data_IF_601694338524
#
_entry.id   IF_601694338524
#
_cell.length_a   1.000
_cell.length_b   1.000
_cell.length_c   1.000
_cell.angle_alpha   90.00
_cell.angle_beta   90.00
_cell.angle_gamma   90.00
#
_symmetry.space_group_name_H-M   'P 1'
#
loop_
_entity.id
_entity.type
_entity.pdbx_description
1 polymer ?
#
# COMPACT_ATOMS: atom_id res chain seq x y z
N UNK A 1 17.16 3.10 -72.08
CA UNK A 1 17.11 1.69 -71.53
C UNK A 1 18.04 2.09 -70.51
N UNK A 2 19.14 2.86 -70.08
CA UNK A 2 20.07 3.41 -68.76
C UNK A 2 19.01 4.05 -68.23
N UNK A 3 18.06 4.86 -67.87
CA UNK A 3 17.20 5.60 -67.49
C UNK A 3 16.28 4.88 -66.71
N UNK A 4 15.83 3.74 -67.27
CA UNK A 4 15.10 2.68 -66.31
C UNK A 4 15.40 2.01 -65.23
N UNK A 5 16.63 1.48 -65.49
CA UNK A 5 17.41 0.73 -64.51
C UNK A 5 17.55 1.80 -63.38
N UNK A 6 17.87 3.04 -64.12
CA UNK A 6 18.51 3.62 -62.95
C UNK A 6 16.92 4.06 -61.65
N UNK A 7 15.95 4.50 -62.50
CA UNK A 7 14.52 4.90 -61.71
C UNK A 7 14.63 3.09 -60.46
N UNK A 8 14.74 2.24 -61.70
CA UNK A 8 14.54 1.38 -60.59
C UNK A 8 15.34 0.57 -59.38
N UNK A 9 16.14 0.90 -59.56
CA UNK A 9 17.73 0.67 -58.36
C UNK A 9 17.37 2.02 -57.28
N UNK A 10 16.77 3.21 -57.65
CA UNK A 10 16.67 3.96 -56.84
C UNK A 10 15.38 4.14 -56.24
N UNK A 11 14.07 3.42 -56.69
CA UNK A 11 13.24 2.96 -56.41
C UNK A 11 13.17 1.62 -55.39
N UNK A 12 14.46 0.55 -55.27
CA UNK A 12 14.71 -0.53 -54.84
C UNK A 12 15.64 0.22 -53.66
N UNK A 13 16.10 0.88 -53.71
CA UNK A 13 16.71 1.80 -52.67
C UNK A 13 16.13 2.45 -51.33
N UNK A 14 14.88 2.65 -52.07
CA UNK A 14 14.46 3.79 -51.09
C UNK A 14 13.67 3.00 -50.50
N UNK A 15 12.82 1.82 -51.08
CA UNK A 15 11.86 0.71 -50.45
C UNK A 15 12.95 0.02 -49.15
N UNK A 16 14.02 -0.51 -49.60
CA UNK A 16 14.81 -1.02 -48.58
C UNK A 16 15.32 0.13 -47.57
N UNK A 17 15.58 0.97 -47.64
CA UNK A 17 15.57 2.55 -46.57
C UNK A 17 13.92 2.64 -45.62
N UNK A 18 12.95 2.15 -46.38
CA UNK A 18 11.54 2.47 -45.80
C UNK A 18 11.64 1.38 -45.10
N UNK A 19 12.10 0.35 -45.63
CA UNK A 19 11.55 -1.28 -44.37
C UNK A 19 12.22 -1.30 -43.34
N UNK A 20 14.21 -1.16 -43.98
CA UNK A 20 14.75 -1.02 -42.45
C UNK A 20 14.22 0.24 -41.45
N UNK A 21 13.89 1.49 -41.88
CA UNK A 21 13.10 2.36 -41.22
C UNK A 21 12.14 1.63 -40.14
N UNK A 22 11.04 1.10 -40.86
CA UNK A 22 10.23 0.24 -39.88
C UNK A 22 10.26 -0.30 -39.12
N UNK A 23 11.81 -1.85 -39.73
CA UNK A 23 12.25 -2.47 -38.52
C UNK A 23 12.91 -2.20 -37.21
N UNK A 24 13.39 -0.63 -37.63
CA UNK A 24 13.60 -0.28 -36.69
C UNK A 24 13.40 0.60 -35.48
N UNK A 25 11.87 0.81 -36.11
CA UNK A 25 10.95 1.24 -35.36
C UNK A 25 10.19 -0.11 -34.43
N UNK A 26 10.31 -0.90 -34.95
CA UNK A 26 9.25 -2.03 -34.11
C UNK A 26 10.42 -2.65 -33.13
N UNK A 27 11.30 -2.43 -33.26
CA UNK A 27 13.08 -2.87 -32.16
C UNK A 27 12.24 -2.08 -31.38
N UNK A 28 12.54 -0.88 -31.51
CA UNK A 28 12.56 0.33 -30.58
C UNK A 28 11.25 0.09 -29.81
N UNK A 29 10.19 0.18 -30.09
CA UNK A 29 8.62 -0.21 -29.59
C UNK A 29 8.94 -1.40 -28.77
N UNK A 30 9.41 -2.74 -28.75
CA UNK A 30 9.96 -3.47 -28.55
C UNK A 30 10.38 -3.38 -27.44
N UNK A 31 11.80 -3.09 -27.30
CA UNK A 31 12.70 -2.50 -26.17
C UNK A 31 11.93 -1.97 -25.20
N UNK A 32 11.36 0.13 -25.82
CA UNK A 32 10.32 0.28 -25.02
C UNK A 32 9.47 -0.50 -23.99
N UNK A 33 8.68 -0.93 -24.69
CA UNK A 33 7.84 -2.17 -24.61
C UNK A 33 8.30 -3.07 -23.01
N UNK A 34 9.50 -3.44 -23.24
CA UNK A 34 10.15 -3.80 -22.34
C UNK A 34 10.97 -3.32 -21.03
N UNK A 35 11.45 -2.19 -21.36
CA UNK A 35 11.72 -1.47 -20.62
C UNK A 35 10.26 -0.73 -19.06
N UNK A 36 9.26 -0.73 -19.91
CA UNK A 36 8.37 -0.64 -19.07
C UNK A 36 7.68 -1.69 -18.23
N UNK A 37 7.39 -2.94 -19.27
CA UNK A 37 7.14 -3.74 -18.24
C UNK A 37 7.76 -3.94 -16.97
N UNK A 38 9.61 -3.93 -16.99
CA UNK A 38 10.27 -4.27 -15.68
C UNK A 38 10.00 -2.77 -15.00
N UNK A 39 10.04 -1.95 -15.64
CA UNK A 39 9.71 -0.59 -14.57
C UNK A 39 8.15 -0.99 -13.98
N UNK A 40 7.55 -1.37 -14.23
CA UNK A 40 6.02 -1.54 -13.57
C UNK A 40 6.05 -2.49 -12.61
N UNK A 41 7.11 -3.95 -13.35
CA UNK A 41 7.28 -5.21 -12.06
C UNK A 41 7.48 -4.79 -11.08
N UNK A 42 9.19 -3.74 -11.21
CA UNK A 42 9.63 -3.33 -9.94
C UNK A 42 8.44 -2.13 -9.13
N UNK A 43 7.73 -1.24 -9.75
CA UNK A 43 6.93 -0.62 -8.76
C UNK A 43 6.15 -1.33 -8.66
N UNK A 44 5.46 -2.67 -9.06
CA UNK A 44 4.32 -3.46 -8.36
C UNK A 44 5.11 -4.02 -6.81
N UNK A 45 5.98 -4.50 -7.06
CA UNK A 45 6.80 -5.19 -5.66
C UNK A 45 7.45 -4.16 -4.86
N UNK A 46 7.19 -3.13 -5.05
CA UNK A 46 7.90 -2.24 -3.70
C UNK A 46 6.13 -1.65 -3.46
N UNK A 47 5.25 -1.46 -4.20
CA UNK A 47 4.19 -1.54 -3.53
C UNK A 47 3.40 -2.11 -2.71
N UNK A 48 3.45 -3.89 -3.21
CA UNK A 48 2.95 -4.81 -2.15
C UNK A 48 4.36 -4.78 -1.13
N UNK A 49 5.44 -4.66 -1.13
CA UNK A 49 6.04 -4.80 0.35
C UNK A 49 6.07 -3.41 1.50
N UNK A 50 4.99 -2.27 0.38
CA UNK A 50 5.03 -1.27 1.69
C UNK A 50 3.63 -1.52 2.56
N UNK A 51 2.75 -1.96 1.36
CA UNK A 51 1.35 -2.73 1.51
C UNK A 51 1.07 -3.54 2.89
N UNK A 52 1.96 -4.56 2.83
CA UNK A 52 2.69 -5.73 3.65
C UNK A 52 3.24 -5.38 5.02
N UNK A 53 4.19 -4.45 4.98
CA UNK A 53 4.67 -3.59 6.19
C UNK A 53 3.59 -2.60 6.63
N UNK A 54 2.89 -2.01 6.30
CA UNK A 54 1.89 -1.13 6.71
C UNK A 54 0.69 -2.16 7.69
N UNK A 55 0.33 -3.14 6.34
CA UNK A 55 -0.41 -3.89 7.40
C UNK A 55 -0.27 -4.85 8.44
N UNK A 56 1.39 -5.24 7.94
CA UNK A 56 1.55 -5.79 9.69
C UNK A 56 1.66 -5.01 11.00
N UNK A 57 2.10 -3.76 10.70
CA UNK A 57 2.16 -2.76 11.30
C UNK A 57 1.36 -1.98 12.55
N UNK A 58 -0.12 -2.31 11.42
CA UNK A 58 -1.26 -1.41 11.90
C UNK A 58 -2.00 -2.71 12.69
N UNK A 59 -1.67 -3.99 12.60
CA UNK A 59 -2.58 -4.91 12.96
C UNK A 59 -1.37 -5.55 14.68
N UNK A 60 -0.02 -5.33 14.19
CA UNK A 60 0.52 -5.36 15.70
C UNK A 60 0.45 -4.16 16.75
N UNK A 61 -0.03 -3.01 16.28
CA UNK A 61 -0.14 -2.08 16.94
C UNK A 61 -1.60 -2.15 17.42
N UNK A 62 -2.76 -2.37 16.56
CA UNK A 62 -4.11 -2.48 17.20
C UNK A 62 -4.30 -4.16 18.17
N UNK A 63 -3.22 -5.20 18.40
CA UNK A 63 -3.20 -6.18 18.86
C UNK A 63 -2.42 -5.61 20.19
N UNK A 64 -1.68 -5.34 20.36
CA UNK A 64 -0.65 -4.36 21.70
C UNK A 64 -2.04 -3.79 22.69
N UNK A 65 -2.51 -2.79 21.73
CA UNK A 65 -4.44 -1.82 22.54
C UNK A 65 -4.86 -2.92 23.34
N UNK A 66 -5.23 -4.13 22.29
CA UNK A 66 -6.56 -4.46 22.55
C UNK A 66 -5.85 -5.58 23.56
N UNK A 67 -4.74 -6.22 23.70
CA UNK A 67 -4.36 -7.21 24.51
C UNK A 67 -3.63 -6.68 26.38
N UNK A 68 -3.17 -5.59 25.76
CA UNK A 68 -1.89 -5.20 27.16
C UNK A 68 -3.21 -3.59 27.69
N UNK A 69 -2.66 -2.77 26.52
CA UNK A 69 -2.94 -1.18 27.14
C UNK A 69 -4.59 -0.84 27.69
N UNK A 70 -5.37 -1.58 26.74
CA UNK A 70 -6.85 -1.45 27.28
C UNK A 70 -7.46 -1.98 28.55
N UNK A 71 -6.62 -3.14 28.65
CA UNK A 71 -7.02 -3.91 30.07
C UNK A 71 -6.45 -3.14 31.17
N UNK A 72 -5.43 -3.13 31.20
CA UNK A 72 -4.65 -1.79 31.84
C UNK A 72 -5.21 -0.57 32.33
N UNK A 73 -5.73 0.26 31.31
CA UNK A 73 -6.34 1.51 31.30
C UNK A 73 -7.68 1.11 32.08
N UNK A 74 -8.58 0.11 31.58
CA UNK A 74 -9.53 -0.18 32.11
C UNK A 74 -9.38 -0.42 33.65
N UNK A 75 -8.67 -1.23 33.91
CA UNK A 75 -8.42 -1.72 35.37
C UNK A 75 -7.88 -0.32 36.38
N UNK A 76 -7.07 0.56 35.74
CA UNK A 76 -6.92 2.14 36.26
C UNK A 76 -8.18 2.69 36.76
N UNK A 77 -9.17 2.35 35.38
CA UNK A 77 -10.62 3.23 35.47
C UNK A 77 -11.20 2.77 36.60
N UNK A 78 -11.52 1.79 37.02
CA UNK A 78 -12.19 0.90 37.64
C UNK A 78 -11.52 1.27 39.10
N UNK A 79 -10.13 0.81 39.21
CA UNK A 79 -9.34 1.08 40.70
C UNK A 79 -9.73 2.97 41.28
N UNK A 80 -9.85 3.61 39.99
CA UNK A 80 -9.77 5.20 40.30
C UNK A 80 -10.82 5.46 41.03
N UNK A 81 -11.82 5.01 40.03
CA UNK A 81 -13.37 5.14 40.61
C UNK A 81 -13.83 3.87 42.14
N UNK A 82 -13.18 3.35 41.90
CA UNK A 82 -13.31 2.42 43.63
C UNK A 82 -12.88 3.04 45.04
N UNK A 83 -11.93 3.99 44.64
CA UNK A 83 -10.97 5.16 44.96
C UNK A 83 -11.53 6.33 45.71
N UNK A 84 -12.34 7.02 44.79
CA UNK A 84 -13.19 7.66 44.70
C UNK A 84 -14.27 7.85 45.62
N UNK A 85 -14.56 6.82 45.19
CA UNK A 85 -16.48 6.31 46.05
C UNK A 85 -16.08 5.98 47.41
N UNK A 86 -15.02 5.51 47.75
CA UNK A 86 -14.35 5.35 49.37
C UNK A 86 -13.56 6.48 50.10
N UNK A 87 -14.03 7.51 49.51
CA UNK A 87 -13.61 8.86 49.79
C UNK A 87 -11.77 8.59 49.65
N UNK A 88 -11.00 7.61 49.02
CA UNK A 88 -9.27 7.94 48.72
C UNK A 88 -8.68 8.68 47.75
N UNK A 89 -9.42 8.47 47.05
CA UNK A 89 -8.82 9.97 45.93
C UNK A 89 -10.01 10.96 45.56
N UNK A 90 -9.38 11.54 44.64
CA UNK A 90 -10.12 12.74 44.36
C UNK A 90 -10.80 12.72 42.56
N UNK A 91 -11.68 13.34 42.38
CA UNK A 91 -12.85 12.93 40.79
C UNK A 91 -12.00 12.93 39.79
N UNK A 92 -11.06 14.10 39.93
CA UNK A 92 -9.96 13.84 38.96
C UNK A 92 -9.17 12.76 38.45
N UNK A 93 -8.90 12.20 38.90
CA UNK A 93 -8.15 10.88 39.05
C UNK A 93 -8.93 9.76 38.30
N UNK A 94 -10.43 10.31 38.21
CA UNK A 94 -11.25 9.27 37.68
C UNK A 94 -11.58 9.71 36.23
N UNK A 95 -11.45 11.21 36.59
CA UNK A 95 -11.34 11.55 34.94
C UNK A 95 -10.55 11.33 34.17
N UNK A 96 -9.05 11.22 34.79
CA UNK A 96 -7.96 11.37 34.10
C UNK A 96 -7.96 9.82 33.72
N UNK A 97 -7.99 9.47 34.15
CA UNK A 97 -7.66 7.73 33.66
C UNK A 97 -9.20 7.22 32.84
N UNK A 98 -10.29 8.01 32.85
CA UNK A 98 -11.44 7.35 31.75
C UNK A 98 -10.78 8.15 30.58
N UNK A 99 -10.25 9.78 31.11
CA UNK A 99 -9.50 10.33 29.50
C UNK A 99 -8.49 9.30 28.85
N UNK A 100 -7.71 8.83 29.84
CA UNK A 100 -6.99 7.51 29.40
C UNK A 100 -7.72 6.92 28.45
N UNK A 101 -8.45 5.68 29.01
CA UNK A 101 -9.11 4.80 28.58
C UNK A 101 -9.74 5.17 27.48
N UNK A 102 -10.68 6.37 27.02
CA UNK A 102 -11.03 6.97 25.81
C UNK A 102 -10.13 6.70 24.73
N UNK A 103 -8.95 7.57 24.95
CA UNK A 103 -8.03 7.66 24.10
C UNK A 103 -7.45 6.25 23.49
N UNK A 104 -6.87 5.47 24.44
CA UNK A 104 -6.78 3.98 23.87
C UNK A 104 -7.74 3.45 22.91
N UNK A 105 -8.78 3.45 23.60
CA UNK A 105 -10.02 2.67 22.41
C UNK A 105 -10.46 3.74 20.99
N UNK A 106 -9.99 4.71 20.90
CA UNK A 106 -9.93 5.51 19.83
C UNK A 106 -8.52 5.29 18.82
N UNK A 107 -7.48 4.86 19.45
CA UNK A 107 -5.90 4.25 18.80
C UNK A 107 -6.36 3.38 18.61
N UNK A 108 -6.87 1.77 18.94
CA UNK A 108 -7.56 1.22 18.81
C UNK A 108 -8.52 0.63 17.65
N UNK A 109 -9.19 1.63 17.47
CA UNK A 109 -9.82 2.29 16.49
C UNK A 109 -9.22 2.29 15.03
N UNK A 110 -8.49 3.22 15.12
CA UNK A 110 -7.63 3.55 14.02
C UNK A 110 -6.89 2.77 13.63
N UNK A 111 -6.09 2.09 14.33
CA UNK A 111 -5.20 0.91 13.84
C UNK A 111 -5.97 -0.27 13.23
N UNK A 112 -6.90 -0.60 13.81
CA UNK A 112 -7.68 -1.53 13.29
C UNK A 112 -8.05 -0.59 11.94
N UNK A 113 -8.70 -0.07 11.84
CA UNK A 113 -9.22 0.85 10.46
C UNK A 113 -7.94 0.99 9.39
N UNK A 114 -6.65 1.40 9.57
CA UNK A 114 -5.43 1.74 9.34
C UNK A 114 -5.50 -0.07 8.65
N UNK A 115 -5.25 -1.20 9.52
CA UNK A 115 -4.94 -2.50 9.31
C UNK A 115 -6.25 -2.99 8.09
N UNK A 116 -7.82 -2.62 7.99
CA UNK A 116 -8.35 -2.75 6.85
C UNK A 116 -8.06 -1.97 5.47
N UNK A 117 -7.79 -1.01 5.59
CA UNK A 117 -7.39 -0.23 4.41
C UNK A 117 -5.77 -0.67 3.88
N UNK A 118 -4.77 -1.11 4.44
CA UNK A 118 -3.73 -1.84 4.36
C UNK A 118 -4.48 -2.95 3.59
N UNK A 119 -5.11 -3.82 4.22
CA UNK A 119 -5.31 -5.28 3.76
C UNK A 119 -6.55 -4.85 2.05
N UNK A 120 -7.28 -4.25 1.92
CA UNK A 120 -7.82 -3.54 0.87
C UNK A 120 -6.86 -3.18 -0.25
N UNK A 121 -5.79 -2.18 0.23
CA UNK A 121 -4.59 -1.81 -1.02
C UNK A 121 -3.77 -3.21 -1.62
N UNK A 122 -3.68 -4.07 -0.50
CA UNK A 122 -2.82 -5.16 -1.00
C UNK A 122 -3.70 -6.01 -1.82
N UNK A 123 -5.45 -6.20 -1.39
CA UNK A 123 -5.96 -7.01 -2.56
C UNK A 123 -6.17 -6.41 -3.94
N UNK A 124 -6.03 -4.92 -4.03
CA UNK A 124 -5.87 -3.92 -4.80
C UNK A 124 -5.12 -4.35 -5.95
N UNK A 125 -3.63 -4.17 -5.54
CA UNK A 125 -2.56 -4.46 -5.98
C UNK A 125 -2.00 -5.99 -6.33
N UNK A 126 -2.93 -7.17 -6.01
CA UNK A 126 -2.91 -8.50 -6.03
C UNK A 126 -3.57 -9.04 -6.95
N UNK A 127 -4.54 -7.85 -7.66
CA UNK A 127 -5.43 -8.16 -8.01
C UNK A 127 -7.11 -9.23 -7.71
N UNK A 128 -6.86 -9.63 -6.38
CA UNK A 128 -7.82 -10.84 -5.71
C UNK A 128 -8.11 -10.48 -4.09
N UNK A 129 -9.34 -10.66 -4.00
CA UNK A 129 -9.64 -10.60 -2.45
C UNK A 129 -8.87 -11.88 -1.96
N UNK A 130 -8.24 -11.04 -0.91
CA UNK A 130 -7.86 -11.75 0.47
C UNK A 130 -9.00 -12.08 1.74
N UNK A 131 -9.79 -11.09 1.98
CA UNK A 131 -10.84 -11.70 3.07
C UNK A 131 -11.70 -12.59 2.52
N UNK A 132 -12.22 -13.67 2.60
CA UNK A 132 -12.60 -14.79 2.59
C UNK A 132 -13.66 -14.78 3.86
N UNK A 133 -14.89 -14.52 3.22
CA UNK A 133 -16.23 -14.77 4.52
C UNK A 133 -16.49 -16.18 4.20
#
# INVERSE_FOLDING_TARGET
QRTLVAIMDWQGQRQADDRLGALLEALRREDQAREALTAATLKLQIDVHQAVARLTLAREQAQLLRDEALPTAQTAHDAALKGYELGKFAFLDVLDAQRTLVHLRRQLLQHSADAHRADADLERLLGRPMHKD
#
